data_IF_375715663107
#
_entry.id   IF_375715663107
#
_cell.length_a   1.000
_cell.length_b   1.000
_cell.length_c   1.000
_cell.angle_alpha   90.00
_cell.angle_beta   90.00
_cell.angle_gamma   90.00
#
_symmetry.space_group_name_H-M   'P 1'
#
loop_
_entity.id
_entity.type
_entity.pdbx_description
1 polymer ?
#
# COMPACT_ATOMS: atom_id res chain seq x y z
N UNK A 1 14.09 48.51 -28.79
CA UNK A 1 13.47 47.20 -29.69
C UNK A 1 13.65 45.78 -28.86
N UNK A 2 12.87 45.18 -28.35
CA UNK A 2 12.70 43.69 -27.32
C UNK A 2 13.82 43.30 -28.10
N UNK A 3 14.43 42.52 -26.91
CA UNK A 3 15.20 41.46 -27.46
C UNK A 3 14.86 40.05 -27.16
N UNK A 4 13.58 39.47 -26.23
CA UNK A 4 13.17 38.79 -25.75
C UNK A 4 11.98 38.04 -25.94
N UNK A 5 11.41 38.55 -27.04
CA UNK A 5 9.87 37.69 -27.56
C UNK A 5 10.63 36.37 -28.54
N UNK A 6 10.67 35.70 -27.89
CA UNK A 6 10.48 34.52 -28.90
C UNK A 6 10.58 33.80 -28.05
N UNK A 7 9.51 32.97 -27.12
CA UNK A 7 9.72 31.70 -26.31
C UNK A 7 9.31 30.77 -27.43
N UNK A 8 10.30 29.87 -26.79
CA UNK A 8 10.84 28.51 -28.01
C UNK A 8 9.20 27.86 -28.63
N UNK A 9 9.23 27.61 -29.90
CA UNK A 9 8.19 26.94 -30.84
C UNK A 9 7.80 25.92 -29.82
N UNK A 10 7.02 25.81 -29.29
CA UNK A 10 6.33 24.43 -28.50
C UNK A 10 6.69 23.06 -29.43
N UNK A 11 7.11 22.04 -29.23
CA UNK A 11 7.45 21.30 -29.58
C UNK A 11 6.23 21.07 -30.64
N UNK A 12 6.31 20.96 -31.99
CA UNK A 12 5.14 19.84 -32.88
C UNK A 12 4.94 18.80 -32.27
N UNK A 13 3.31 18.61 -32.32
CA UNK A 13 2.90 16.56 -31.88
C UNK A 13 2.93 16.31 -32.75
N UNK A 14 4.02 15.13 -33.05
CA UNK A 14 3.61 14.37 -33.95
C UNK A 14 3.55 13.38 -33.47
N UNK A 15 2.23 12.55 -34.49
CA UNK A 15 1.49 11.65 -34.11
C UNK A 15 2.13 10.23 -34.31
N UNK A 16 2.47 9.86 -35.04
CA UNK A 16 3.54 8.56 -35.43
C UNK A 16 4.49 8.38 -34.46
N UNK A 17 5.19 9.60 -33.77
CA UNK A 17 6.37 9.66 -33.59
C UNK A 17 5.77 9.54 -31.93
N UNK A 18 5.17 10.13 -31.25
CA UNK A 18 4.62 10.06 -30.21
C UNK A 18 3.87 8.92 -29.59
N UNK A 19 3.37 8.03 -30.50
CA UNK A 19 2.46 6.79 -30.41
C UNK A 19 3.37 5.54 -30.56
N UNK A 20 4.55 5.96 -31.23
CA UNK A 20 5.11 4.96 -31.00
C UNK A 20 6.29 4.92 -29.73
N UNK A 21 6.66 6.15 -29.52
CA UNK A 21 6.94 6.34 -28.16
C UNK A 21 6.50 5.85 -27.27
N UNK A 22 4.99 6.12 -26.92
CA UNK A 22 4.06 5.88 -26.01
C UNK A 22 4.12 4.13 -25.93
N UNK A 23 4.00 3.69 -26.84
CA UNK A 23 3.83 1.77 -27.66
C UNK A 23 4.96 1.26 -26.92
N UNK A 24 6.61 1.82 -27.23
CA UNK A 24 7.45 1.49 -27.00
C UNK A 24 7.73 1.73 -25.24
N UNK A 25 7.28 2.58 -24.67
CA UNK A 25 7.36 2.58 -23.38
C UNK A 25 6.39 1.49 -22.45
N UNK A 26 5.44 1.26 -23.13
CA UNK A 26 4.20 0.01 -22.90
C UNK A 26 4.94 -1.27 -22.92
N UNK A 27 5.59 -1.51 -23.61
CA UNK A 27 6.53 -2.71 -24.35
C UNK A 27 7.38 -2.82 -23.44
N UNK A 28 8.28 -1.73 -22.97
CA UNK A 28 9.38 -1.97 -21.63
C UNK A 28 8.56 -2.08 -20.45
N UNK A 29 7.85 -1.65 -19.97
CA UNK A 29 6.90 -1.57 -19.10
C UNK A 29 6.52 -3.29 -18.70
N UNK A 30 6.14 -4.07 -19.45
CA UNK A 30 5.39 -5.11 -19.59
C UNK A 30 6.55 -6.11 -19.75
N UNK A 31 7.92 -5.88 -19.92
CA UNK A 31 8.61 -6.88 -19.98
C UNK A 31 9.53 -7.14 -18.73
N UNK A 32 9.35 -6.32 -17.77
CA UNK A 32 9.54 -6.07 -16.29
C UNK A 32 8.86 -7.15 -15.39
N UNK A 33 9.53 -8.07 -14.70
CA UNK A 33 8.83 -8.70 -13.57
C UNK A 33 8.00 -7.76 -12.14
N UNK A 34 7.43 -8.48 -11.86
CA UNK A 34 6.75 -7.70 -10.62
C UNK A 34 7.22 -7.04 -9.43
N UNK A 35 8.33 -7.64 -9.27
CA UNK A 35 9.50 -7.20 -8.28
C UNK A 35 10.25 -5.73 -8.91
N UNK A 36 10.42 -6.10 -9.93
CA UNK A 36 11.20 -4.94 -11.12
C UNK A 36 10.26 -3.60 -11.15
N UNK A 37 8.64 -4.08 -11.61
CA UNK A 37 7.94 -3.22 -11.78
C UNK A 37 7.75 -2.18 -10.60
N UNK A 38 7.32 -2.87 -9.06
CA UNK A 38 7.23 -2.52 -8.34
C UNK A 38 8.44 -1.36 -7.50
N UNK A 39 10.17 -1.56 -7.82
CA UNK A 39 10.97 -1.01 -7.73
C UNK A 39 11.31 0.18 -8.62
N UNK A 40 10.60 0.21 -10.23
CA UNK A 40 10.80 1.07 -10.88
C UNK A 40 9.65 2.28 -10.54
N UNK A 41 8.50 1.79 -10.07
CA UNK A 41 7.28 2.80 -9.39
C UNK A 41 8.11 3.62 -8.40
N UNK A 42 8.58 2.98 -7.54
CA UNK A 42 9.20 3.05 -6.37
C UNK A 42 10.62 4.45 -6.62
N UNK A 43 11.47 3.89 -7.42
CA UNK A 43 12.37 4.86 -8.29
C UNK A 43 12.16 6.14 -8.59
N UNK A 44 10.73 6.53 -9.80
CA UNK A 44 10.22 7.19 -9.96
C UNK A 44 9.13 8.15 -9.11
N UNK A 45 9.08 7.40 -8.07
CA UNK A 45 8.26 8.06 -7.35
C UNK A 45 9.28 8.81 -6.63
N UNK A 46 10.59 9.12 -6.86
CA UNK A 46 11.80 10.24 -5.92
C UNK A 46 12.33 10.83 -7.02
N UNK A 47 12.04 9.98 -8.48
CA UNK A 47 13.08 10.54 -9.38
C UNK A 47 12.10 11.69 -10.41
N UNK A 48 11.51 11.39 -10.85
CA UNK A 48 10.13 12.20 -11.29
C UNK A 48 10.09 13.91 -11.26
N UNK A 49 10.15 14.07 -10.23
CA UNK A 49 10.85 15.52 -9.84
C UNK A 49 11.59 15.87 -8.58
N UNK A 50 12.82 15.54 -9.36
CA UNK A 50 14.07 15.49 -8.61
C UNK A 50 14.09 16.46 -8.29
N UNK A 51 14.40 18.26 -8.33
CA UNK A 51 14.96 19.29 -7.55
C UNK A 51 14.00 18.96 -6.46
N UNK A 52 12.22 18.95 -6.31
CA UNK A 52 11.70 18.75 -5.48
C UNK A 52 12.04 17.59 -3.82
N UNK A 53 12.18 15.91 -4.40
CA UNK A 53 12.78 14.89 -4.06
C UNK A 53 14.24 15.69 -3.18
N UNK A 54 15.46 16.13 -4.13
CA UNK A 54 16.80 16.50 -3.25
C UNK A 54 16.31 17.60 -2.72
N UNK A 55 15.77 18.62 -2.48
CA UNK A 55 14.86 19.43 -1.10
C UNK A 55 14.15 18.77 0.00
N UNK A 56 13.85 17.68 -0.20
CA UNK A 56 13.49 17.01 0.48
C UNK A 56 14.44 16.18 1.82
N UNK A 57 15.13 15.43 1.27
CA UNK A 57 16.65 14.93 1.64
C UNK A 57 16.64 15.20 3.37
N UNK A 58 16.90 16.52 3.65
CA UNK A 58 17.27 16.82 5.19
C UNK A 58 15.78 16.34 6.45
N UNK A 59 14.89 16.19 5.57
CA UNK A 59 13.67 15.69 6.65
C UNK A 59 13.53 14.61 6.23
N UNK A 60 13.50 13.60 5.25
CA UNK A 60 13.54 12.56 5.39
C UNK A 60 14.87 11.79 6.18
N UNK A 61 15.94 12.47 6.55
CA UNK A 61 16.72 11.94 7.22
C UNK A 61 16.39 11.77 8.61
N UNK A 62 15.74 13.18 8.93
CA UNK A 62 15.55 12.99 10.52
C UNK A 62 14.62 12.05 10.68
N UNK A 63 13.89 11.56 10.03
CA UNK A 63 12.77 10.13 9.98
C UNK A 63 13.71 8.76 9.98
N UNK A 64 14.55 8.61 9.64
CA UNK A 64 15.30 7.50 10.09
C UNK A 64 16.18 7.20 12.00
N UNK A 65 16.47 8.48 12.47
CA UNK A 65 16.21 8.19 13.84
C UNK A 65 14.83 7.90 14.31
N UNK A 66 14.08 7.54 13.91
CA UNK A 66 12.70 7.30 14.71
C UNK A 66 12.52 5.97 14.13
N UNK A 67 13.28 5.11 13.62
CA UNK A 67 12.94 3.72 13.77
C UNK A 67 13.66 3.02 14.54
N UNK A 68 13.17 1.79 15.06
CA UNK A 68 13.57 0.78 16.22
C UNK A 68 14.34 -0.30 15.45
N UNK A 69 15.47 0.23 16.26
CA UNK A 69 16.99 -0.84 15.82
C UNK A 69 17.22 -1.30 17.18
N UNK A 70 18.03 -2.65 17.13
CA UNK A 70 18.10 -3.60 18.34
C UNK A 70 19.64 -2.99 18.58
N UNK A 71 19.90 -3.04 20.09
CA UNK A 71 21.51 -2.10 20.27
C UNK A 71 22.74 -2.51 19.86
N UNK A 72 22.46 -4.31 19.98
CA UNK A 72 23.63 -4.96 19.07
C UNK A 72 22.88 -6.31 18.82
N UNK A 73 22.23 -6.14 17.55
CA UNK A 73 21.73 -7.45 17.16
C UNK A 73 22.75 -8.77 16.83
N UNK A 74 24.08 -8.30 17.27
CA UNK A 74 24.68 -9.98 17.31
C UNK A 74 25.24 -10.42 18.61
N UNK A 75 24.79 -9.88 19.66
CA UNK A 75 24.15 -10.08 20.78
C UNK A 75 22.92 -10.61 21.00
N UNK A 76 23.30 -12.01 21.60
CA UNK A 76 22.50 -12.69 21.06
C UNK A 76 21.26 -12.39 22.90
N UNK A 77 21.88 -12.54 23.93
CA UNK A 77 20.96 -12.71 25.01
C UNK A 77 20.51 -11.09 25.21
N UNK A 78 21.01 -10.15 24.85
CA UNK A 78 20.44 -8.76 25.05
C UNK A 78 19.08 -8.31 23.93
N UNK A 79 19.87 -8.99 22.56
CA UNK A 79 18.89 -9.14 21.74
C UNK A 79 17.31 -9.64 22.09
N UNK A 80 17.51 -10.76 22.76
CA UNK A 80 16.69 -11.30 23.36
C UNK A 80 15.63 -10.22 24.00
N UNK A 81 16.48 -10.24 25.05
CA UNK A 81 15.94 -8.93 26.30
C UNK A 81 14.90 -8.05 25.66
N UNK A 82 15.72 -7.11 24.37
CA UNK A 82 15.19 -6.01 24.51
C UNK A 82 14.02 -6.53 23.12
N UNK A 83 13.55 -7.72 22.57
CA UNK A 83 12.37 -8.18 22.42
C UNK A 83 11.55 -8.41 22.94
N UNK A 84 11.73 -9.04 24.43
CA UNK A 84 10.78 -9.19 25.37
C UNK A 84 10.21 -8.22 25.94
N UNK A 85 11.20 -6.88 26.11
CA UNK A 85 10.95 -5.78 26.49
C UNK A 85 10.32 -5.13 25.93
N UNK A 86 10.28 -4.84 24.51
CA UNK A 86 8.78 -4.44 23.57
C UNK A 86 7.55 -4.27 23.98
N UNK A 87 7.27 -2.80 23.79
CA UNK A 87 5.24 -3.18 24.08
C UNK A 87 4.82 -2.28 22.97
N UNK A 88 4.95 -3.02 21.84
CA UNK A 88 4.31 -2.21 20.63
C UNK A 88 2.83 -2.10 20.78
N UNK A 89 2.35 -0.79 20.16
CA UNK A 89 1.07 -0.12 20.32
C UNK A 89 0.80 0.29 19.15
N UNK A 90 -0.56 1.14 18.67
CA UNK A 90 -1.05 1.64 17.39
C UNK A 90 -1.09 3.11 17.94
N UNK A 91 -0.29 3.87 16.87
CA UNK A 91 -0.65 5.05 17.31
C UNK A 91 -1.20 5.82 16.21
N UNK A 92 -2.19 6.01 16.31
CA UNK A 92 -3.31 6.96 14.96
C UNK A 92 -2.70 8.74 14.83
N UNK A 93 -2.76 8.46 13.86
CA UNK A 93 -2.58 9.83 13.22
C UNK A 93 -3.60 10.86 13.23
N UNK A 94 -3.77 12.13 14.08
CA UNK A 94 -4.71 12.98 13.87
C UNK A 94 -4.42 14.06 13.31
N UNK A 95 -3.27 14.60 13.35
CA UNK A 95 -2.93 16.29 12.54
C UNK A 95 -2.06 15.87 11.07
N UNK A 96 -1.43 17.21 10.46
CA UNK A 96 -1.55 17.18 9.78
C UNK A 96 0.37 16.92 9.46
N UNK A 97 0.87 17.32 10.75
CA UNK A 97 2.67 16.58 10.90
C UNK A 97 2.62 15.83 10.65
N UNK A 98 1.96 14.22 11.67
CA UNK A 98 2.03 12.92 11.90
C UNK A 98 1.92 12.31 10.48
N UNK A 99 0.55 13.45 9.89
CA UNK A 99 0.74 12.26 8.41
C UNK A 99 1.74 12.99 7.56
N UNK A 100 1.83 13.91 7.20
CA UNK A 100 3.61 13.91 6.81
C UNK A 100 5.19 13.07 6.69
N UNK A 101 5.23 13.17 8.47
CA UNK A 101 5.70 12.24 8.91
C UNK A 101 5.68 10.81 8.76
N UNK A 102 4.54 10.46 8.66
CA UNK A 102 4.40 8.99 8.51
C UNK A 102 4.22 8.56 6.82
N UNK A 103 4.36 9.81 6.07
CA UNK A 103 4.30 9.61 4.62
C UNK A 103 5.64 9.71 4.16
N UNK A 104 6.57 10.11 4.58
CA UNK A 104 7.98 10.07 5.07
C UNK A 104 8.69 8.53 5.02
N UNK A 105 8.23 8.56 5.97
CA UNK A 105 8.32 6.81 6.80
C UNK A 105 7.93 6.21 6.12
N UNK A 106 6.64 5.79 5.38
CA UNK A 106 6.17 4.78 4.65
C UNK A 106 6.81 4.67 3.14
N UNK A 107 7.23 6.26 2.70
CA UNK A 107 8.15 6.07 1.49
C UNK A 107 9.36 5.68 1.46
N UNK A 108 10.10 5.57 2.55
CA UNK A 108 11.57 5.54 3.01
C UNK A 108 11.90 4.63 3.03
N UNK A 109 10.67 3.66 3.92
CA UNK A 109 10.95 1.94 4.21
C UNK A 109 10.05 1.13 3.25
N UNK A 110 9.63 1.19 2.03
CA UNK A 110 8.83 0.66 1.29
C UNK A 110 9.42 0.86 -0.38
N UNK A 111 9.26 -0.54 -0.82
CA UNK A 111 10.01 -0.45 -2.59
C UNK A 111 8.48 -0.44 -3.66
N UNK A 112 7.37 -0.42 -2.66
CA UNK A 112 6.25 -0.10 -2.96
C UNK A 112 6.10 1.58 -3.47
N UNK A 113 5.63 2.07 -4.46
CA UNK A 113 5.22 3.67 -4.47
C UNK A 113 4.02 4.41 -3.27
N UNK A 114 3.81 4.88 -2.89
CA UNK A 114 2.83 5.33 -1.91
C UNK A 114 1.72 6.28 -2.94
N UNK A 115 0.65 5.67 -2.80
CA UNK A 115 -0.40 6.18 -3.92
C UNK A 115 -1.51 6.42 -2.53
N UNK A 116 -2.23 7.51 -2.40
CA UNK A 116 -3.44 7.67 -1.23
C UNK A 116 -4.76 6.71 -1.84
N UNK A 117 -5.39 6.44 -0.99
CA UNK A 117 -6.19 5.72 -1.32
C UNK A 117 -7.74 6.72 -1.27
N UNK A 118 -8.64 6.36 -2.18
CA UNK A 118 -9.69 7.80 -1.93
C UNK A 118 -10.56 7.20 -0.73
N UNK A 119 -10.91 7.93 -0.47
CA UNK A 119 -12.11 7.72 0.62
C UNK A 119 -12.02 7.74 1.87
N UNK A 120 -12.07 6.70 2.70
CA UNK A 120 -11.67 6.19 4.07
C UNK A 120 -10.41 6.49 3.96
N UNK A 121 -9.65 6.76 5.21
CA UNK A 121 -8.68 7.00 5.33
C UNK A 121 -8.02 7.11 6.97
N UNK A 122 -7.42 6.19 7.16
CA UNK A 122 -6.92 6.21 8.78
C UNK A 122 -5.10 5.62 8.37
N UNK A 123 -4.55 6.60 9.37
CA UNK A 123 -3.29 6.24 8.94
C UNK A 123 -2.95 5.91 10.96
N UNK A 124 -1.77 5.40 11.02
CA UNK A 124 -1.17 5.19 12.40
C UNK A 124 0.40 4.57 12.01
N UNK A 125 1.28 4.81 13.47
CA UNK A 125 2.15 3.95 13.42
C UNK A 125 2.01 2.63 14.27
N UNK A 126 2.74 2.19 13.80
CA UNK A 126 2.86 0.79 14.80
C UNK A 126 4.19 1.18 15.91
N UNK A 127 4.51 1.41 17.09
CA UNK A 127 5.22 2.24 17.76
C UNK A 127 5.43 0.96 19.15
N UNK A 128 6.82 1.23 19.62
CA UNK A 128 7.12 0.96 21.02
C UNK A 128 6.78 1.79 21.82
N UNK A 129 6.39 1.14 23.28
CA UNK A 129 6.03 2.57 24.23
C UNK A 129 7.37 2.97 24.86
N UNK A 130 8.09 1.85 25.10
CA UNK A 130 9.55 2.19 25.99
C UNK A 130 10.24 3.06 25.05
N UNK A 131 10.50 2.71 23.84
CA UNK A 131 11.87 3.79 23.18
C UNK A 131 10.89 4.39 22.50
N UNK A 132 10.09 4.99 22.09
CA UNK A 132 8.85 5.77 21.35
C UNK A 132 9.33 5.85 20.02
N UNK A 133 9.92 4.38 19.61
CA UNK A 133 10.83 4.26 18.02
C UNK A 133 9.72 3.50 17.33
N UNK A 134 9.07 3.77 15.97
CA UNK A 134 8.60 3.18 14.96
C UNK A 134 9.22 1.71 14.68
N UNK A 135 7.78 1.26 14.80
CA UNK A 135 8.11 -0.68 14.18
C UNK A 135 7.22 -0.74 12.75
N UNK A 136 6.59 -0.01 12.24
CA UNK A 136 6.07 -0.17 11.05
C UNK A 136 5.04 1.20 10.75
N UNK A 137 4.27 1.37 9.63
CA UNK A 137 3.37 1.97 9.26
C UNK A 137 2.03 1.47 9.14
N UNK A 138 1.00 1.10 9.27
CA UNK A 138 -0.34 0.87 8.59
C UNK A 138 -1.01 2.18 8.50
N UNK A 139 -1.68 1.43 7.11
CA UNK A 139 -2.91 2.49 6.70
C UNK A 139 -4.46 1.79 6.29
N UNK A 140 -5.17 1.84 6.89
CA UNK A 140 -6.66 1.55 6.32
C UNK A 140 -7.58 2.38 5.67
N UNK A 141 -8.01 1.70 4.64
CA UNK A 141 -8.56 2.36 3.87
C UNK A 141 -10.07 1.91 3.43
N UNK A 142 -11.24 2.28 2.27
CA UNK A 142 -12.42 2.08 1.91
C UNK A 142 -11.61 0.60 1.42
N UNK A 143 -12.69 -0.28 1.93
CA UNK A 143 -12.72 -1.67 1.28
C UNK A 143 -12.88 -1.93 -0.42
N UNK A 144 -12.20 -2.54 -1.00
CA UNK A 144 -12.31 -2.66 -2.48
C UNK A 144 -13.70 -2.93 -2.94
N UNK A 145 -14.06 -2.56 -3.91
CA UNK A 145 -15.41 -2.83 -4.00
C UNK A 145 -15.88 -4.41 -5.00
N UNK A 146 -14.63 -4.98 -5.25
CA UNK A 146 -15.02 -6.13 -5.52
C UNK A 146 -14.10 -6.90 -5.82
N UNK A 147 -13.65 -8.01 -5.01
CA UNK A 147 -12.52 -9.23 -4.76
C UNK A 147 -13.23 -10.34 -4.66
N UNK A 148 -13.45 -10.74 -5.51
CA UNK A 148 -14.30 -12.35 -5.94
C UNK A 148 -14.12 -13.57 -5.14
N UNK A 149 -12.64 -13.70 -3.94
CA UNK A 149 -12.65 -14.63 -3.21
C UNK A 149 -13.15 -14.49 -2.14
N UNK A 150 -13.03 -13.01 -1.84
CA UNK A 150 -13.68 -12.79 -0.37
C UNK A 150 -15.31 -12.38 -0.67
N UNK A 151 -15.68 -12.09 -1.66
CA UNK A 151 -16.86 -11.92 -1.64
C UNK A 151 -18.23 -13.47 -1.85
N UNK A 152 -16.97 -14.60 -2.37
CA UNK A 152 -17.64 -16.14 -2.42
C UNK A 152 -17.46 -16.07 -0.83
N UNK A 153 -16.71 -15.91 -0.05
CA UNK A 153 -16.30 -16.48 1.57
C UNK A 153 -17.18 -15.32 1.98
N UNK A 154 -17.65 -14.34 1.70
CA UNK A 154 -18.73 -13.84 2.90
C UNK A 154 -20.26 -14.27 2.61
N UNK A 155 -20.25 -14.62 0.35
CA UNK A 155 -21.90 -15.44 0.53
C UNK A 155 -22.55 -14.51 0.10
N UNK A 156 -21.85 -12.54 0.50
CA UNK A 156 -23.20 -11.69 0.23
C UNK A 156 -23.14 -11.16 -1.45
N UNK A 157 -24.16 -10.08 -1.37
CA UNK A 157 -24.65 -9.92 -2.74
C UNK A 157 -24.67 -8.52 -3.24
N UNK A 158 -24.82 -8.01 -4.04
CA UNK A 158 -24.48 -6.72 -4.44
C UNK A 158 -25.34 -5.56 -3.91
N UNK A 159 -26.38 -6.14 -3.11
CA UNK A 159 -27.75 -5.29 -2.27
C UNK A 159 -26.87 -5.14 -0.98
N UNK A 160 -26.54 -6.31 -0.59
CA UNK A 160 -25.96 -6.14 0.84
C UNK A 160 -24.87 -5.03 0.94
N UNK A 161 -23.60 -5.16 -0.19
CA UNK A 161 -22.69 -4.38 -0.03
C UNK A 161 -22.80 -2.78 -0.45
N UNK A 162 -24.20 -2.57 -1.13
CA UNK A 162 -24.17 -1.19 -1.82
C UNK A 162 -26.15 -0.17 -1.00
N UNK A 163 -26.36 -1.39 -1.31
CA UNK A 163 -27.83 -0.93 -0.77
C UNK A 163 -27.92 -0.83 0.73
N UNK A 164 -27.34 -1.92 1.26
CA UNK A 164 -27.58 -1.77 2.61
C UNK A 164 -25.67 -1.57 3.16
N UNK A 165 -25.14 -1.12 2.73
CA UNK A 165 -23.80 -0.32 3.47
C UNK A 165 -23.06 -1.31 4.03
N UNK A 166 -22.91 -3.23 4.12
CA UNK A 166 -22.26 -3.70 4.50
C UNK A 166 -21.01 -3.99 4.62
N UNK A 167 -20.16 -2.87 2.90
CA UNK A 167 -19.11 -2.93 2.77
C UNK A 167 -18.37 -2.00 4.00
N UNK A 168 -18.80 -0.83 4.36
CA UNK A 168 -18.46 0.38 4.96
C UNK A 168 -18.00 -0.59 6.08
N UNK A 169 -18.43 -1.84 6.82
CA UNK A 169 -18.41 -2.45 7.99
C UNK A 169 -16.92 -3.60 7.40
N UNK A 170 -16.11 -3.08 6.84
CA UNK A 170 -14.96 -3.98 6.47
C UNK A 170 -14.01 -2.93 5.44
N UNK A 171 -12.81 -2.84 5.79
CA UNK A 171 -11.56 -1.89 5.36
C UNK A 171 -10.27 -2.69 4.59
N UNK A 172 -9.83 -2.19 4.26
CA UNK A 172 -8.22 -2.85 3.87
C UNK A 172 -7.25 -1.89 4.12
N UNK A 173 -6.41 -3.22 4.61
CA UNK A 173 -5.03 -2.75 4.98
C UNK A 173 -3.89 -2.50 3.56
N UNK A 174 -3.90 -1.32 3.27
CA UNK A 174 -3.44 -0.35 1.92
C UNK A 174 -1.72 -0.38 2.08
N UNK A 175 -1.61 0.13 3.54
CA UNK A 175 0.16 0.09 3.89
C UNK A 175 0.25 -1.00 5.27
N UNK A 176 1.00 -1.78 5.11
CA UNK A 176 1.20 -2.25 6.12
C UNK A 176 2.50 -3.01 5.94
N UNK A 177 3.69 -2.32 6.54
CA UNK A 177 5.26 -2.18 6.41
C UNK A 177 5.51 -2.07 7.71
N UNK A 178 6.77 -2.82 8.12
CA UNK A 178 7.21 -2.91 9.22
C UNK A 178 8.59 -2.56 8.66
N UNK A 179 9.19 -1.53 9.71
CA UNK A 179 10.52 -1.27 9.54
C UNK A 179 11.89 -2.14 9.68
N UNK A 180 13.05 -1.88 8.69
CA UNK A 180 14.06 -3.32 9.08
C UNK A 180 14.90 -2.31 10.30
N UNK A 181 15.60 -3.39 10.89
CA UNK A 181 15.52 -4.65 11.07
C UNK A 181 14.36 -5.47 11.57
N UNK A 182 13.44 -5.18 11.94
CA UNK A 182 12.66 -5.51 12.80
C UNK A 182 11.73 -6.48 11.83
N UNK A 183 11.50 -6.21 10.46
CA UNK A 183 10.45 -7.02 9.56
C UNK A 183 11.22 -8.21 9.09
N UNK A 184 12.40 -8.55 8.52
CA UNK A 184 13.17 -9.65 8.45
C UNK A 184 13.58 -10.58 9.65
N UNK A 185 14.17 -9.76 10.44
CA UNK A 185 14.68 -10.55 11.49
C UNK A 185 14.00 -10.77 12.95
N UNK A 186 12.93 -10.34 13.03
CA UNK A 186 11.89 -10.71 14.07
C UNK A 186 10.74 -10.81 13.42
N UNK A 187 10.34 -10.96 12.32
CA UNK A 187 8.52 -11.04 11.46
C UNK A 187 8.26 -9.85 12.28
N UNK A 188 8.56 -8.46 12.27
CA UNK A 188 7.78 -7.17 12.50
C UNK A 188 6.44 -6.76 11.51
N UNK A 189 6.89 -7.22 10.15
CA UNK A 189 5.72 -7.69 9.15
C UNK A 189 4.42 -8.26 9.44
N UNK A 190 4.70 -9.21 10.80
CA UNK A 190 3.49 -9.95 11.03
C UNK A 190 3.00 -9.62 12.16
N UNK A 191 3.70 -8.93 12.97
CA UNK A 191 3.39 -8.31 14.55
C UNK A 191 2.68 -7.11 13.78
N UNK A 192 3.15 -5.64 12.63
CA UNK A 192 2.58 -4.68 12.00
C UNK A 192 0.73 -5.58 11.24
N UNK A 193 0.61 -6.71 10.26
CA UNK A 193 -0.36 -7.10 10.02
C UNK A 193 -1.17 -7.21 11.39
N UNK A 194 -0.74 -8.26 11.75
CA UNK A 194 -1.98 -8.30 13.27
C UNK A 194 -2.38 -6.92 13.91
N UNK A 195 -1.75 -5.95 14.40
CA UNK A 195 -1.86 -4.79 14.96
C UNK A 195 -3.10 -4.32 13.81
N UNK A 196 -3.32 -4.36 12.37
CA UNK A 196 -4.50 -3.76 11.46
C UNK A 196 -6.00 -4.34 12.53
N UNK A 197 -5.89 -5.08 12.79
CA UNK A 197 -7.16 -5.35 14.17
C UNK A 197 -7.20 -4.95 15.27
N UNK A 198 -6.08 -3.93 15.65
CA UNK A 198 -6.19 -3.39 17.27
C UNK A 198 -7.39 -2.95 17.42
N UNK A 199 -8.04 -2.97 18.63
CA UNK A 199 -9.06 -2.35 19.23
C UNK A 199 -9.14 -0.96 18.79
N UNK A 200 -8.06 0.10 18.89
CA UNK A 200 -8.02 1.54 18.39
C UNK A 200 -8.50 1.71 17.31
N UNK A 201 -7.69 0.60 16.28
CA UNK A 201 -9.16 1.01 14.99
C UNK A 201 -10.43 1.06 14.73
N UNK A 202 -10.77 -0.66 15.19
CA UNK A 202 -12.27 -0.85 15.67
C UNK A 202 -12.91 0.41 16.17
N UNK A 203 -12.09 0.89 17.29
CA UNK A 203 -13.12 2.04 18.17
C UNK A 203 -13.34 3.37 17.38
N UNK A 204 -11.93 3.57 16.68
CA UNK A 204 -11.79 4.80 15.73
C UNK A 204 -12.58 4.64 14.61
N UNK A 205 -12.82 3.69 14.21
CA UNK A 205 -13.60 3.17 13.15
C UNK A 205 -15.30 3.47 13.59
N UNK A 206 -15.81 3.07 14.56
CA UNK A 206 -16.86 3.33 14.94
C UNK A 206 -17.32 5.15 14.92
N UNK A 207 -16.63 5.35 15.66
CA UNK A 207 -16.61 6.74 16.05
C UNK A 207 -16.72 8.03 14.98
N UNK A 208 -15.68 7.34 14.19
CA UNK A 208 -15.83 8.26 13.04
C UNK A 208 -16.66 8.00 11.98
N UNK A 209 -17.13 7.01 11.60
CA UNK A 209 -17.98 6.52 10.59
C UNK A 209 -19.12 5.66 11.24
N UNK A 210 -19.21 5.44 12.27
CA UNK A 210 -20.88 5.24 12.81
C UNK A 210 -20.67 3.38 12.55
N UNK A 211 -20.08 3.04 11.56
CA UNK A 211 -20.38 1.39 12.04
C UNK A 211 -19.25 0.52 12.41
N UNK A 212 -19.54 -0.49 12.81
CA UNK A 212 -18.82 -1.67 13.48
C UNK A 212 -17.84 -2.44 12.40
N UNK A 213 -16.56 -2.31 12.65
CA UNK A 213 -15.69 -3.10 11.90
C UNK A 213 -15.45 -4.15 12.50
N UNK A 214 -16.22 -5.38 10.82
CA UNK A 214 -16.08 -6.50 11.12
C UNK A 214 -14.82 -7.20 10.97
N UNK A 215 -14.38 -6.44 9.78
CA UNK A 215 -13.02 -7.49 9.21
C UNK A 215 -11.99 -6.72 8.15
N UNK A 216 -10.42 -6.57 8.45
CA UNK A 216 -10.34 -5.87 8.04
C UNK A 216 -9.51 -7.23 7.07
N UNK A 217 -9.36 -6.85 5.22
CA UNK A 217 -8.62 -7.10 4.76
C UNK A 217 -7.49 -6.55 3.71
N UNK A 218 -6.60 -7.78 3.07
CA UNK A 218 -5.30 -7.03 2.49
C UNK A 218 -5.28 -7.99 1.46
N UNK A 219 -4.01 -7.42 0.39
CA UNK A 219 -3.87 -8.43 -0.82
C UNK A 219 -2.11 -7.96 -0.39
N UNK A 220 -1.65 -8.94 -0.65
CA UNK A 220 0.25 -9.64 -1.32
C UNK A 220 0.47 -8.84 -2.67
N UNK A 221 1.30 -8.01 -2.58
CA UNK A 221 2.29 -7.97 -3.77
C UNK A 221 2.67 -8.97 -5.04
N UNK A 222 3.33 -9.93 -3.91
CA UNK A 222 4.38 -10.99 -4.97
C UNK A 222 3.52 -12.18 -4.76
N UNK A 223 2.67 -12.40 -5.52
CA UNK A 223 1.28 -13.78 -4.66
C UNK A 223 0.95 -14.44 -3.62
N UNK A 224 0.81 -15.84 -3.86
CA UNK A 224 -0.14 -16.16 -2.02
C UNK A 224 1.03 -16.33 -1.28
N UNK A 225 2.23 -16.40 -1.37
CA UNK A 225 2.95 -16.21 -0.12
C UNK A 225 3.55 -15.06 0.42
N UNK A 226 3.59 -14.35 1.47
CA UNK A 226 3.65 -13.22 2.25
C UNK A 226 3.40 -13.05 3.25
N UNK A 227 4.06 -12.24 3.86
CA UNK A 227 4.47 -12.08 5.33
C UNK A 227 2.64 -12.12 6.77
N UNK A 228 1.70 -12.40 5.43
CA UNK A 228 0.30 -12.46 6.11
C UNK A 228 -0.27 -13.94 6.43
N UNK A 229 0.78 -14.63 5.92
CA UNK A 229 0.66 -16.09 6.16
C UNK A 229 0.61 -16.79 7.32
N UNK A 230 0.14 -17.44 8.21
CA UNK A 230 0.26 -18.07 9.07
C UNK A 230 0.12 -17.29 10.65
N UNK A 231 -0.31 -15.96 10.44
CA UNK A 231 -0.60 -15.18 11.35
C UNK A 231 -2.67 -15.43 11.83
N UNK A 232 -2.39 -15.85 12.96
CA UNK A 232 -3.97 -16.42 14.01
C UNK A 232 -5.15 -15.41 13.46
N UNK A 233 -4.62 -14.41 12.83
CA UNK A 233 -5.57 -13.37 12.61
C UNK A 233 -6.01 -13.44 11.11
N UNK A 234 -5.51 -13.64 10.29
CA UNK A 234 -5.93 -13.65 8.77
C UNK A 234 -5.99 -15.18 8.18
N UNK A 235 -7.37 -15.26 7.24
CA UNK A 235 -7.52 -16.66 6.95
C UNK A 235 -6.84 -16.09 5.18
N UNK A 236 -6.28 -17.03 4.88
CA UNK A 236 -5.48 -16.91 3.13
C UNK A 236 -7.02 -17.08 2.67
N UNK A 237 -7.71 -16.60 1.64
CA UNK A 237 -8.87 -16.95 0.67
C UNK A 237 -8.76 -17.49 -0.53
N UNK A 238 -7.31 -16.83 -1.12
CA UNK A 238 -7.20 -17.73 -2.04
C UNK A 238 -6.41 -16.39 -3.15
N UNK A 239 -6.43 -16.24 -4.45
CA UNK A 239 -5.58 -15.57 -5.35
C UNK A 239 -6.64 -14.74 -6.40
N UNK A 240 -6.31 -13.31 -6.48
CA UNK A 240 -7.15 -12.31 -7.30
C UNK A 240 -7.15 -12.74 -8.48
N UNK A 241 -7.26 -12.34 -9.42
CA UNK A 241 -7.58 -12.31 -11.19
C UNK A 241 -6.47 -11.66 -12.16
N UNK A 242 -5.78 -10.59 -11.41
CA UNK A 242 -4.52 -9.99 -11.89
C UNK A 242 -5.02 -9.50 -12.96
N UNK A 243 -6.25 -8.54 -13.30
CA UNK A 243 -6.84 -8.22 -14.53
C UNK A 243 -6.27 -6.40 -13.96
N UNK A 244 -5.19 -5.97 -13.65
CA UNK A 244 -4.55 -4.47 -12.90
C UNK A 244 -3.99 -4.25 -14.85
N UNK A 245 -4.08 -3.14 -15.26
CA UNK A 245 -3.32 -2.18 -16.57
C UNK A 245 -1.98 -2.08 -15.92
N UNK A 246 -1.16 -2.18 -16.80
CA UNK A 246 0.71 -1.50 -16.87
C UNK A 246 0.27 0.12 -16.76
N UNK A 247 0.27 0.56 -16.59
CA UNK A 247 0.02 2.25 -16.51
C UNK A 247 1.32 2.90 -17.14
N UNK A 248 1.85 3.76 -18.19
CA UNK A 248 2.45 4.33 -18.69
C UNK A 248 3.47 5.21 -17.77
N UNK A 249 4.47 5.66 -18.11
CA UNK A 249 5.16 6.39 -17.74
C UNK A 249 4.89 7.87 -17.60
N UNK A 250 4.62 8.64 -16.26
CA UNK A 250 4.15 10.13 -16.56
C UNK A 250 4.33 10.72 -17.83
N UNK A 251 5.43 11.12 -18.39
CA UNK A 251 5.95 11.74 -19.37
C UNK A 251 5.31 11.44 -20.96
N UNK A 252 5.12 10.28 -21.01
CA UNK A 252 4.20 9.79 -22.43
C UNK A 252 2.84 9.65 -21.88
N UNK A 253 2.09 9.57 -21.29
CA UNK A 253 0.68 9.85 -20.10
C UNK A 253 0.50 11.56 -20.80
N UNK A 254 1.15 12.31 -20.16
CA UNK A 254 0.80 13.74 -19.59
C UNK A 254 0.36 14.39 -21.48
N UNK A 255 1.87 13.53 -22.08
CA UNK A 255 1.60 13.92 -24.19
C UNK A 255 0.25 13.82 -24.07
N UNK A 256 0.04 12.48 -24.09
CA UNK A 256 -1.42 12.11 -24.63
C UNK A 256 -2.20 12.75 -24.02
N UNK A 257 -2.35 12.97 -22.13
CA UNK A 257 -3.57 13.54 -21.94
C UNK A 257 -3.78 14.79 -22.40
N UNK A 258 -2.87 15.85 -22.91
CA UNK A 258 -3.06 17.14 -23.07
C UNK A 258 -3.58 17.02 -24.86
N UNK A 259 -3.09 15.85 -25.40
CA UNK A 259 -3.75 15.61 -26.63
C UNK A 259 -5.12 15.15 -26.82
N UNK A 260 -5.47 14.36 -25.98
CA UNK A 260 -6.89 14.05 -25.77
C UNK A 260 -7.79 15.41 -25.38
N UNK A 261 -7.35 15.90 -24.42
CA UNK A 261 -7.93 16.99 -23.90
C UNK A 261 -8.29 17.72 -24.71
N UNK A 262 -7.36 18.30 -25.91
CA UNK A 262 -7.62 19.23 -27.01
C UNK A 262 -8.38 18.45 -28.36
N UNK A 263 -8.45 17.53 -28.50
CA UNK A 263 -8.61 16.74 -29.68
C UNK A 263 -10.06 16.29 -29.51
N UNK A 264 -10.38 15.77 -28.47
CA UNK A 264 -11.75 14.71 -27.94
C UNK A 264 -12.30 15.66 -26.73
N UNK A 265 -12.25 16.95 -26.45
CA UNK A 265 -12.47 17.68 -25.73
C UNK A 265 -14.24 17.52 -25.14
N UNK A 266 -15.33 16.96 -25.86
CA UNK A 266 -16.41 16.97 -25.80
C UNK A 266 -16.57 15.44 -24.79
N UNK A 267 -15.65 14.28 -25.78
CA UNK A 267 -15.61 12.59 -24.34
C UNK A 267 -14.70 13.08 -23.17
N UNK A 268 -13.94 14.03 -23.27
CA UNK A 268 -12.93 14.44 -22.10
C UNK A 268 -13.76 14.86 -20.85
N UNK A 269 -14.52 16.04 -21.35
CA UNK A 269 -15.35 16.29 -20.33
C UNK A 269 -16.42 15.42 -20.18
N UNK A 270 -16.95 14.50 -20.73
CA UNK A 270 -17.97 13.49 -20.29
C UNK A 270 -17.11 12.41 -19.26
N UNK A 271 -16.10 12.49 -19.43
CA UNK A 271 -15.75 11.35 -18.75
C UNK A 271 -14.91 11.53 -17.12
N UNK A 272 -14.47 12.96 -17.52
CA UNK A 272 -13.99 13.58 -15.87
C UNK A 272 -14.90 14.28 -15.56
N UNK A 273 -15.98 14.90 -15.99
CA UNK A 273 -17.05 15.62 -14.84
C UNK A 273 -18.00 14.94 -14.31
N UNK A 274 -18.43 14.74 -13.34
CA UNK A 274 -18.72 13.95 -12.45
C UNK A 274 -21.05 13.68 -12.96
N UNK A 275 -21.69 12.78 -12.92
CA UNK A 275 -22.87 12.69 -13.39
C UNK A 275 -23.97 13.31 -12.33
N UNK A 276 -24.65 13.84 -12.76
CA UNK A 276 -25.72 15.12 -12.08
C UNK A 276 -25.85 13.73 -11.01
N UNK A 277 -26.64 14.46 -10.10
CA UNK A 277 -26.68 13.77 -9.04
C UNK A 277 -25.78 13.65 -7.79
N UNK A 278 -25.03 12.55 -7.99
CA UNK A 278 -23.83 12.34 -7.26
C UNK A 278 -22.79 13.02 -6.56
N UNK A 279 -22.54 12.71 -5.53
CA UNK A 279 -21.62 13.46 -4.80
C UNK A 279 -20.34 13.12 -4.68
N UNK A 280 -19.04 13.79 -4.62
CA UNK A 280 -17.95 13.24 -4.16
C UNK A 280 -16.80 14.12 -5.50
N UNK A 281 -15.78 13.29 -5.45
CA UNK A 281 -14.63 13.48 -6.75
C UNK A 281 -15.18 12.24 -7.52
N UNK A 282 -14.77 12.39 -8.66
CA UNK A 282 -14.97 11.69 -9.93
C UNK A 282 -13.91 10.26 -9.40
N UNK A 283 -14.16 8.96 -9.28
CA UNK A 283 -13.68 8.06 -9.22
C UNK A 283 -13.05 7.33 -10.29
N UNK A 284 -11.91 7.32 -10.47
CA UNK A 284 -10.60 6.63 -11.66
C UNK A 284 -10.60 7.48 -12.72
N UNK A 285 -10.13 8.68 -12.78
CA UNK A 285 -10.21 9.47 -13.29
C UNK A 285 -8.93 8.62 -14.58
N UNK A 286 -7.70 9.23 -13.85
CA UNK A 286 -6.40 8.26 -14.60
C UNK A 286 -7.07 7.34 -15.58
N UNK A 287 -7.59 6.56 -14.71
CA UNK A 287 -7.93 5.16 -15.82
C UNK A 287 -8.86 5.19 -17.04
N UNK A 288 -9.71 6.09 -16.88
CA UNK A 288 -11.18 6.49 -17.92
C UNK A 288 -10.25 7.22 -18.75
N UNK A 289 -9.50 8.02 -18.74
CA UNK A 289 -8.73 8.58 -19.56
C UNK A 289 -7.43 7.85 -20.17
N UNK A 290 -7.12 7.16 -19.57
CA UNK A 290 -5.88 5.74 -20.17
C UNK A 290 -6.84 4.82 -21.35
N UNK A 291 -7.96 4.69 -20.49
CA UNK A 291 -9.01 3.99 -21.52
C UNK A 291 -9.14 5.04 -23.36
N UNK A 292 -9.15 6.44 -22.36
CA UNK A 292 -9.39 7.23 -23.90
C UNK A 292 -7.90 7.17 -25.18
N UNK A 293 -7.19 6.91 -24.61
CA UNK A 293 -5.63 6.77 -24.87
C UNK A 293 -5.53 5.71 -25.58
N UNK A 294 -5.69 4.41 -24.62
CA UNK A 294 -5.87 3.16 -25.57
C UNK A 294 -6.56 2.89 -26.81
N UNK A 295 -7.98 3.68 -26.69
CA UNK A 295 -9.19 3.28 -28.45
C UNK A 295 -8.04 4.52 -28.93
N UNK A 296 -7.90 5.64 -28.61
CA UNK A 296 -7.29 6.49 -29.53
C UNK A 296 -5.70 5.63 -30.32
N UNK A 297 -5.21 4.89 -29.70
CA UNK A 297 -4.20 4.19 -30.43
C UNK A 297 -3.93 3.14 -30.77
N UNK A 298 -5.12 2.63 -30.95
CA UNK A 298 -5.95 1.13 -31.64
C UNK A 298 -5.54 -0.05 -30.38
N UNK A 299 -5.31 0.66 -29.13
CA UNK A 299 -4.61 -0.54 -28.42
C UNK A 299 -5.50 -1.37 -27.35
N UNK A 300 -6.04 -2.85 -27.40
CA UNK A 300 -6.77 -3.43 -26.30
C UNK A 300 -6.23 -2.96 -25.03
N UNK A 301 -7.51 -2.79 -24.41
CA UNK A 301 -7.26 -2.64 -22.64
C UNK A 301 -6.64 -4.51 -21.75
N UNK A 302 -6.77 -5.22 -22.76
CA UNK A 302 -6.33 -6.85 -22.24
C UNK A 302 -4.49 -7.04 -22.49
N UNK A 303 -4.03 -6.26 -23.47
CA UNK A 303 -3.08 -6.06 -23.72
C UNK A 303 -1.82 -5.96 -23.02
N UNK A 304 -2.20 -5.00 -22.31
CA UNK A 304 -1.19 -4.34 -21.11
C UNK A 304 -1.73 -4.84 -19.86
N UNK A 305 -2.33 -5.56 -19.51
CA UNK A 305 -2.81 -6.13 -18.36
C UNK A 305 -1.42 -7.03 -17.61
N UNK A 306 -1.49 -7.03 -16.22
CA UNK A 306 0.55 -7.57 -15.88
C UNK A 306 -0.07 -8.85 -15.74
N UNK A 307 -1.41 -9.66 -14.86
CA UNK A 307 -1.54 -10.75 -15.08
C UNK A 307 -1.33 -10.73 -13.52
N UNK A 308 0.06 -10.56 -12.83
CA UNK A 308 0.45 -10.54 -11.36
C UNK A 308 -1.58 -11.07 -10.47
N UNK A 309 -1.43 -12.17 -10.16
CA UNK A 309 -2.26 -12.54 -8.94
C UNK A 309 -1.78 -12.20 -7.76
N UNK A 310 -2.53 -11.63 -6.99
CA UNK A 310 -2.24 -11.70 -5.54
C UNK A 310 -3.10 -11.98 -4.54
N UNK A 311 -2.35 -12.41 -3.57
CA UNK A 311 -2.95 -13.93 -2.30
C UNK A 311 -3.93 -12.39 -1.78
N UNK A 312 -5.14 -13.10 -1.60
CA UNK A 312 -5.81 -12.42 -0.70
C UNK A 312 -6.15 -13.06 0.81
N UNK A 313 -6.12 -12.13 1.62
CA UNK A 313 -6.07 -12.56 3.00
C UNK A 313 -7.04 -11.53 3.65
N UNK A 314 -7.95 -11.99 4.61
CA UNK A 314 -9.07 -11.31 5.58
C UNK A 314 -9.36 -12.33 6.66
N UNK A 315 -9.13 -11.10 8.01
CA UNK A 315 -9.25 -11.24 9.63
C UNK A 315 -10.45 -10.74 9.61
N UNK A 316 -11.01 -11.92 9.61
CA UNK A 316 -12.87 -11.38 10.41
C UNK A 316 -12.85 -11.85 11.78
N UNK A 317 -12.91 -10.47 12.25
CA UNK A 317 -13.49 -10.18 13.74
C UNK A 317 -14.42 -11.32 14.86
N UNK A 318 -14.96 -11.81 14.01
CA UNK A 318 -16.67 -11.86 15.01
C UNK A 318 -16.80 -13.86 14.13
N UNK A 319 -17.45 -14.44 14.70
CA UNK A 319 -17.46 -15.79 14.59
C UNK A 319 -18.64 -15.87 13.12
N UNK A 320 -19.49 -14.87 13.68
CA UNK A 320 -20.82 -14.83 12.95
C UNK A 320 -20.69 -13.20 12.45
N UNK A 321 -19.49 -12.99 11.90
CA UNK A 321 -19.31 -11.86 10.83
C UNK A 321 -19.87 -12.48 9.43
N UNK A 322 -19.63 -13.21 9.34
CA UNK A 322 -20.23 -13.21 7.76
C UNK A 322 -21.73 -13.23 7.67
N UNK A 323 -22.61 -13.72 8.56
CA UNK A 323 -24.07 -13.34 8.91
C UNK A 323 -24.90 -12.22 8.95
N UNK A 324 -23.47 -11.19 9.76
CA UNK A 324 -24.10 -10.15 9.91
C UNK A 324 -23.69 -9.49 8.40
N UNK A 325 -22.90 -9.55 7.49
CA UNK A 325 -22.42 -8.98 6.39
C UNK A 325 -23.38 -9.08 5.17
N UNK A 326 -24.47 -10.33 5.35
CA UNK A 326 -25.38 -10.93 4.79
C UNK A 326 -26.78 -10.27 4.89
N UNK A 327 -26.60 -9.48 6.13
CA UNK A 327 -28.08 -8.63 6.84
C UNK A 327 -28.90 -10.21 7.52
N UNK A 328 -28.25 -10.89 7.38
CA UNK A 328 -28.72 -12.32 8.33
C UNK A 328 -29.02 -11.77 9.71
N UNK A 329 -28.01 -11.12 10.72
CA UNK A 329 -28.50 -11.04 11.67
C UNK A 329 -27.69 -9.66 11.93
N UNK A 330 -28.17 -8.47 13.55
CA UNK A 330 -28.29 -7.71 13.74
C UNK A 330 -26.93 -7.14 14.63
N UNK A 331 -26.28 -6.11 14.93
CA UNK A 331 -25.16 -6.17 15.21
C UNK A 331 -25.08 -6.33 16.78
N UNK A 332 -26.40 -6.00 17.64
CA UNK A 332 -26.25 -6.72 18.98
C UNK A 332 -25.97 -8.30 19.03
N UNK A 333 -26.05 -8.89 17.86
CA UNK A 333 -26.05 -10.24 17.91
C UNK A 333 -24.58 -11.33 17.62
N UNK A 334 -23.37 -9.86 17.23
CA UNK A 334 -22.14 -10.41 16.92
C UNK A 334 -21.43 -10.83 18.29
N UNK A 335 -20.90 -12.02 17.54
CA UNK A 335 -19.76 -12.66 19.04
C UNK A 335 -18.15 -12.31 18.28
N UNK A 336 -17.65 -11.63 18.66
CA UNK A 336 -16.19 -11.73 18.68
C UNK A 336 -15.59 -12.41 19.16
N UNK A 337 -14.61 -13.02 18.43
CA UNK A 337 -13.45 -14.01 18.60
C UNK A 337 -12.47 -13.63 19.51
N UNK A 338 -12.30 -14.53 20.64
CA UNK A 338 -11.27 -14.52 21.72
C UNK A 338 -10.22 -13.56 21.79
N UNK A 339 -9.46 -13.77 20.76
CA UNK A 339 -8.28 -13.25 20.24
C UNK A 339 -8.51 -11.63 19.96
N UNK A 340 -9.98 -11.09 19.28
CA UNK A 340 -9.58 -9.93 19.19
C UNK A 340 -10.25 -9.07 20.22
N UNK A 341 -10.82 -9.58 21.18
CA UNK A 341 -11.09 -9.37 22.68
C UNK A 341 -10.11 -9.37 23.47
N UNK A 342 -9.37 -10.21 23.47
CA UNK A 342 -7.94 -9.72 24.31
C UNK A 342 -7.19 -9.08 23.71
N UNK A 343 -7.23 -8.39 22.37
CA UNK A 343 -6.96 -6.91 21.52
C UNK A 343 -5.12 -7.40 21.41
N UNK A 344 -4.60 -6.33 21.51
CA UNK A 344 -2.93 -6.06 21.31
C UNK A 344 -1.97 -7.07 22.08
N UNK A 345 -2.79 -7.41 23.15
CA UNK A 345 -1.92 -8.57 24.05
C UNK A 345 -1.88 -9.86 23.73
N UNK A 346 -2.92 -10.22 22.99
CA UNK A 346 -2.92 -11.27 22.25
C UNK A 346 -2.10 -11.33 21.26
N UNK A 347 -2.11 -10.26 20.26
CA UNK A 347 -0.95 -9.91 19.54
C UNK A 347 0.43 -10.11 19.31
N UNK A 348 0.72 -9.19 20.72
CA UNK A 348 2.37 -9.05 20.96
C UNK A 348 2.72 -9.94 21.52
N UNK A 349 1.77 -11.06 22.75
CA UNK A 349 2.67 -12.04 23.19
C UNK A 349 2.88 -13.33 22.35
N UNK A 350 1.49 -13.50 21.09
CA UNK A 350 1.89 -14.05 20.00
C UNK A 350 3.06 -14.26 19.41
N UNK A 351 3.14 -12.49 18.69
CA UNK A 351 4.58 -12.24 18.32
C UNK A 351 5.55 -12.58 18.93
N UNK A 352 5.69 -11.86 20.19
CA UNK A 352 7.55 -12.47 20.71
C UNK A 352 7.83 -13.81 20.87
N UNK A 353 7.20 -14.48 20.97
CA UNK A 353 7.13 -15.76 21.08
C UNK A 353 7.99 -16.48 19.69
N UNK A 354 7.21 -15.63 18.83
CA UNK A 354 7.77 -16.09 17.34
C UNK A 354 9.02 -15.28 16.87
N UNK A 355 9.00 -14.01 17.15
CA UNK A 355 10.33 -13.14 17.01
C UNK A 355 11.18 -13.60 17.76
N UNK A 356 11.55 -14.24 18.45
CA UNK A 356 12.77 -14.80 19.60
C UNK A 356 13.48 -16.37 18.42
N UNK A 357 12.14 -16.88 18.56
CA UNK A 357 12.63 -18.25 17.49
C UNK A 357 12.79 -17.79 16.14
N UNK A 358 12.46 -17.30 15.63
CA UNK A 358 13.34 -16.53 14.35
C UNK A 358 14.58 -16.11 14.39
N UNK A 359 14.65 -14.84 15.26
CA UNK A 359 16.03 -14.34 15.38
C UNK A 359 17.13 -15.59 15.72
N UNK A 360 16.76 -16.52 16.69
CA UNK A 360 17.61 -17.55 17.54
C UNK A 360 18.00 -18.13 15.88
N UNK A 361 17.23 -18.38 15.37
CA UNK A 361 17.39 -19.88 14.54
C UNK A 361 18.36 -18.66 13.19
N UNK A 362 18.31 -17.53 13.11
CA UNK A 362 18.99 -16.93 12.18
C UNK A 362 20.48 -16.30 12.43
N UNK A 363 20.59 -15.84 13.93
CA UNK A 363 21.34 -15.58 14.46
C UNK A 363 22.46 -17.10 14.73
N UNK A 364 22.03 -18.52 14.82
CA UNK A 364 22.58 -19.59 14.48
C UNK A 364 22.93 -20.04 13.67
N UNK A 365 22.40 -19.51 11.97
CA UNK A 365 23.05 -20.09 11.50
C UNK A 365 23.38 -18.84 10.08
N UNK A 366 23.93 -17.58 11.40
CA UNK A 366 24.65 -16.41 10.67
C UNK A 366 24.07 -15.93 9.36
N UNK A 367 22.75 -15.78 9.34
CA UNK A 367 21.74 -15.17 8.46
C UNK A 367 21.30 -14.04 8.65
N UNK A 368 21.33 -13.47 9.77
CA UNK A 368 20.87 -11.85 10.01
C UNK A 368 20.95 -10.94 9.34
N UNK A 369 20.54 -10.29 8.87
CA UNK A 369 20.08 -8.70 8.05
C UNK A 369 20.37 -7.85 8.88
N UNK A 370 21.40 -6.99 9.65
CA UNK A 370 21.48 -5.69 10.60
C UNK A 370 21.11 -4.11 10.09
N UNK A 371 20.79 -4.25 8.63
CA UNK A 371 20.84 -3.01 7.99
C UNK A 371 19.45 -2.57 7.92
N UNK A 372 19.31 -1.05 7.95
CA UNK A 372 18.10 -0.13 8.24
C UNK A 372 17.96 -0.07 6.18
N UNK A 373 17.05 -1.03 5.67
CA UNK A 373 16.48 -0.49 4.54
C UNK A 373 15.49 0.60 4.41
N UNK A 374 16.91 1.52 3.87
CA UNK A 374 15.69 2.96 3.63
C UNK A 374 16.11 3.39 2.18
N UNK A 375 15.41 4.17 2.02
CA UNK A 375 15.44 4.27 0.37
C UNK A 375 15.42 5.88 -0.02
N UNK A 376 16.05 6.47 0.96
CA UNK A 376 16.67 7.78 0.96
C UNK A 376 17.87 8.43 0.03
N UNK A 377 18.12 7.36 -0.25
CA UNK A 377 19.35 6.94 -1.44
C UNK A 377 19.29 6.82 -2.84
N UNK A 378 18.14 6.51 -2.91
CA UNK A 378 17.72 6.29 -4.46
C UNK A 378 17.35 7.45 -5.23
N UNK A 379 17.14 8.97 -3.88
CA UNK A 379 16.80 10.01 -4.65
C UNK A 379 18.05 10.45 -5.29
N UNK A 380 18.00 10.50 -6.69
CA UNK A 380 19.34 11.01 -7.60
C UNK A 380 20.07 10.21 -8.32
N UNK A 381 19.88 8.67 -8.21
CA UNK A 381 20.41 7.39 -8.66
C UNK A 381 19.48 7.14 -10.23
N UNK A 382 20.55 6.48 -10.98
CA UNK A 382 20.15 6.36 -12.15
C UNK A 382 19.21 5.33 -11.90
N UNK A 383 18.00 4.74 -13.25
CA UNK A 383 17.26 3.40 -13.09
C UNK A 383 18.37 2.18 -13.27
N UNK A 384 19.45 2.01 -13.66
CA UNK A 384 20.45 0.87 -13.67
C UNK A 384 20.99 0.62 -12.18
N UNK A 385 21.33 2.02 -11.62
CA UNK A 385 22.02 2.08 -10.09
C UNK A 385 21.10 1.31 -8.95
N UNK A 386 19.87 2.15 -9.40
CA UNK A 386 18.57 2.21 -8.34
C UNK A 386 18.32 0.37 -8.46
N UNK A 387 18.38 -0.16 -9.66
CA UNK A 387 17.80 -1.28 -9.76
C UNK A 387 19.20 -2.76 -9.22
N UNK A 388 20.27 -2.32 -9.74
CA UNK A 388 21.33 -3.09 -9.29
C UNK A 388 21.40 -3.26 -7.72
N UNK A 389 21.04 -1.81 -6.87
CA UNK A 389 20.87 -2.07 -5.34
C UNK A 389 20.10 -2.41 -5.30
N UNK A 390 18.64 -2.17 -5.42
CA UNK A 390 17.74 -2.76 -4.94
C UNK A 390 17.04 -3.75 -4.76
N UNK A 391 16.95 -4.32 -6.51
CA UNK A 391 15.87 -5.33 -6.58
C UNK A 391 16.17 -6.66 -6.03
N UNK A 392 16.91 -6.56 -5.52
CA UNK A 392 17.52 -8.00 -4.36
C UNK A 392 16.96 -7.73 -3.45
N UNK A 393 16.48 -6.38 -2.61
CA UNK A 393 15.77 -5.84 -1.44
C UNK A 393 14.28 -6.18 -1.56
N UNK A 394 13.60 -5.49 -2.45
CA UNK A 394 12.14 -5.93 -2.87
C UNK A 394 11.57 -7.22 -2.48
N UNK A 395 10.30 -6.76 -1.19
CA UNK A 395 10.24 -7.33 -0.88
C UNK A 395 10.61 -8.13 0.43
N UNK A 396 11.43 -7.74 1.01
CA UNK A 396 11.83 -7.78 2.37
C UNK A 396 11.16 -6.78 3.45
#
# INVERSE_FOLDING_TARGET
>A
MQFWDTEPAKPVFDYDVERKRFIDNMEYLSTMPVEEQTLYKKWQEWNSDLPKSMARKPSLAKSFDMIWTPTDIYNKELTIKEIEELEPYVELITDSSGTAKWTDIRKCISSMEFTANPGRNIKAFAKDRKSGKVLGVISLGSDVTSLGVRDKYIGWQKENKFKDGKLNHTTIGTSIIATQPLGYNFLGGKLVSALTTSPTFRDLWKEKYGQTLIAVGTTSLYGIHSQYNGIPHFKTLGESTGKVSTKPDNEFYDIWHQWIKENKSEEYKRVTTQKEGIQGPVSGIKQRILSMIFKELGIKSTQYQHGFKRGVYFAMMYDNGNEFLRNEIDESQLKMKKKFEEGDDYTIRWWKKKAIRRYTKLHDENRLKPDTLYYMDIIGMSWEKAKETYLKEVGR
#
